data_IF_353362053051
#
_entry.id   IF_353362053051
#
_cell.length_a   1.000
_cell.length_b   1.000
_cell.length_c   1.000
_cell.angle_alpha   90.00
_cell.angle_beta   90.00
_cell.angle_gamma   90.00
#
_symmetry.space_group_name_H-M   'P 1'
#
loop_
_entity.id
_entity.type
_entity.pdbx_description
1 polymer ?
#
# COMPACT_ATOMS: atom_id res chain seq x y z
N UNK A 1 -64.45 3.99 -44.10
CA UNK A 1 -63.20 4.99 -44.26
C UNK A 1 -63.76 5.88 -42.96
N UNK A 2 -62.56 5.92 -41.64
CA UNK A 2 -62.58 6.47 -40.97
C UNK A 2 -61.69 7.83 -41.01
N UNK A 3 -62.71 9.02 -40.56
CA UNK A 3 -61.52 10.02 -39.68
C UNK A 3 -62.76 11.04 -39.08
N UNK A 4 -62.39 10.90 -37.64
CA UNK A 4 -63.33 12.01 -36.88
C UNK A 4 -62.32 12.95 -36.41
N UNK A 5 -61.84 14.06 -36.29
CA UNK A 5 -60.78 15.01 -35.84
C UNK A 5 -62.19 15.23 -34.66
N UNK A 6 -61.29 15.88 -33.22
CA UNK A 6 -61.87 16.28 -32.42
C UNK A 6 -61.03 17.44 -31.55
N UNK A 7 -61.91 18.39 -31.59
CA UNK A 7 -61.22 19.47 -31.02
C UNK A 7 -60.78 19.29 -29.17
N UNK A 8 -60.40 19.13 -28.19
CA UNK A 8 -60.03 20.50 -27.51
C UNK A 8 -59.23 20.43 -26.46
N UNK A 9 -58.93 21.94 -25.50
CA UNK A 9 -57.27 21.82 -25.61
C UNK A 9 -57.25 21.51 -23.39
N UNK A 10 -56.20 22.14 -22.34
CA UNK A 10 -54.95 21.86 -22.32
C UNK A 10 -54.59 21.27 -20.64
N UNK A 11 -53.95 20.85 -20.07
CA UNK A 11 -53.38 20.33 -18.83
C UNK A 11 -51.90 20.12 -18.79
N UNK A 12 -51.64 21.20 -18.61
CA UNK A 12 -50.12 21.03 -17.58
C UNK A 12 -50.09 19.65 -17.13
N UNK A 13 -49.11 19.26 -16.93
CA UNK A 13 -48.66 18.28 -15.79
C UNK A 13 -46.80 18.10 -15.67
N UNK A 14 -46.76 18.60 -14.62
CA UNK A 14 -45.14 18.84 -14.33
C UNK A 14 -44.62 17.36 -13.81
N UNK A 15 -43.92 17.10 -15.29
CA UNK A 15 -43.08 15.81 -14.75
C UNK A 15 -41.28 15.97 -14.12
N UNK A 16 -41.22 16.67 -13.52
CA UNK A 16 -40.23 16.46 -12.33
C UNK A 16 -40.53 15.29 -11.97
N UNK A 17 -39.15 14.57 -12.61
CA UNK A 17 -38.17 13.38 -12.36
C UNK A 17 -37.43 13.38 -11.88
N UNK A 18 -38.16 13.23 -10.22
CA UNK A 18 -36.80 13.13 -9.18
C UNK A 18 -35.83 12.33 -9.22
N UNK A 19 -35.01 13.36 -8.75
CA UNK A 19 -33.29 13.06 -8.52
C UNK A 19 -33.06 12.28 -7.50
N UNK A 20 -33.83 11.74 -6.57
CA UNK A 20 -33.60 11.67 -5.57
C UNK A 20 -33.49 9.71 -5.53
N UNK A 21 -31.93 9.24 -5.97
CA UNK A 21 -31.37 7.96 -5.71
C UNK A 21 -30.34 7.91 -5.97
N UNK A 22 -29.48 8.84 -7.34
CA UNK A 22 -28.25 8.73 -7.68
C UNK A 22 -27.03 8.70 -6.43
N UNK A 23 -27.55 9.81 -5.55
CA UNK A 23 -25.86 10.30 -4.68
C UNK A 23 -25.53 9.80 -3.84
N UNK A 24 -25.73 8.12 -3.02
CA UNK A 24 -25.53 6.98 -2.17
C UNK A 24 -23.79 6.35 -2.53
N UNK A 25 -24.22 6.43 -4.06
CA UNK A 25 -22.99 5.98 -4.56
C UNK A 25 -21.99 6.56 -5.57
N UNK A 26 -22.35 7.68 -5.67
CA UNK A 26 -21.06 8.38 -6.13
C UNK A 26 -19.89 8.97 -5.65
N UNK A 27 -20.41 10.65 -5.19
CA UNK A 27 -19.26 11.22 -4.49
C UNK A 27 -20.11 12.15 -3.47
N UNK A 28 -19.14 12.30 -2.07
CA UNK A 28 -19.20 13.64 -1.20
C UNK A 28 -18.23 14.80 -1.99
N UNK A 29 -18.64 15.73 -1.36
CA UNK A 29 -18.34 17.08 -1.42
C UNK A 29 -16.89 16.91 -1.27
N UNK A 30 -16.21 17.80 -2.48
CA UNK A 30 -14.50 17.89 -2.15
C UNK A 30 -13.87 17.40 -3.62
N UNK A 31 -12.46 17.58 -3.41
CA UNK A 31 -11.29 17.49 -4.12
C UNK A 31 -11.71 15.56 -4.59
N UNK A 32 -11.83 15.44 -5.88
CA UNK A 32 -11.57 13.83 -6.27
C UNK A 32 -10.10 13.13 -5.98
N UNK A 33 -8.95 14.14 -5.88
CA UNK A 33 -7.69 13.60 -5.32
C UNK A 33 -7.75 13.49 -3.66
N UNK A 34 -9.10 13.42 -2.93
CA UNK A 34 -8.68 12.99 -1.72
C UNK A 34 -9.96 12.03 -1.57
N UNK A 35 -9.94 11.10 -0.38
CA UNK A 35 -10.39 10.05 0.21
C UNK A 35 -11.83 10.38 0.62
N UNK A 36 -11.77 11.63 0.77
CA UNK A 36 -12.62 12.13 1.44
C UNK A 36 -14.02 12.63 0.32
N UNK A 37 -13.70 12.89 -0.84
CA UNK A 37 -14.50 12.92 -2.07
C UNK A 37 -15.49 11.60 -2.10
N UNK A 38 -14.95 10.61 -1.80
CA UNK A 38 -15.66 9.00 -2.07
C UNK A 38 -17.24 8.73 -1.06
N UNK A 39 -17.37 8.06 -1.64
CA UNK A 39 -18.85 7.50 -0.91
C UNK A 39 -18.51 6.29 0.14
N UNK A 40 -19.33 6.07 1.12
CA UNK A 40 -18.54 4.67 1.96
C UNK A 40 -18.27 3.21 0.82
N UNK A 41 -18.86 3.26 0.08
CA UNK A 41 -18.51 2.44 -1.41
C UNK A 41 -17.39 2.16 -1.84
N UNK A 42 -16.99 3.29 -2.50
CA UNK A 42 -15.84 3.61 -2.77
C UNK A 42 -14.73 3.34 -2.15
N UNK A 43 -14.67 4.18 -0.78
CA UNK A 43 -13.80 3.74 0.41
C UNK A 43 -13.22 2.82 0.50
N UNK A 44 -14.46 2.11 0.65
CA UNK A 44 -14.18 0.47 0.91
C UNK A 44 -13.32 -0.13 -0.41
N UNK A 45 -14.05 0.19 -1.20
CA UNK A 45 -12.83 -0.59 -2.55
C UNK A 45 -11.67 0.00 -2.31
N UNK A 46 -11.62 1.28 -2.48
CA UNK A 46 -10.12 2.25 -2.43
C UNK A 46 -9.19 1.76 -1.17
N UNK A 47 -9.62 1.31 -0.21
CA UNK A 47 -8.87 0.59 0.66
C UNK A 47 -8.43 -0.83 1.15
N UNK A 48 -9.46 -1.32 -0.06
CA UNK A 48 -8.93 -2.44 -0.50
C UNK A 48 -7.83 -2.80 -1.67
N UNK A 49 -8.20 -1.80 -2.39
CA UNK A 49 -7.26 -1.89 -4.12
C UNK A 49 -6.17 -1.46 -3.52
N UNK A 50 -5.70 -0.54 -2.16
CA UNK A 50 -4.29 -0.31 -2.04
C UNK A 50 -3.66 -1.67 -0.64
N UNK A 51 -4.82 -2.27 -0.27
CA UNK A 51 -4.03 -3.41 0.16
C UNK A 51 -3.72 -4.48 -0.94
N UNK A 52 -4.01 -4.58 -2.30
CA UNK A 52 -3.87 -5.22 -3.58
C UNK A 52 -2.52 -4.66 -3.44
N UNK A 53 -2.48 -3.59 -4.39
CA UNK A 53 -1.50 -2.67 -4.65
C UNK A 53 0.03 -2.90 -3.43
N UNK A 54 -0.56 -2.90 -2.04
CA UNK A 54 0.64 -3.19 -1.40
C UNK A 54 1.27 -4.04 -1.58
N UNK A 55 0.24 -5.37 -1.73
CA UNK A 55 0.55 -7.21 -1.44
C UNK A 55 1.49 -6.74 -3.08
N UNK A 56 1.37 -6.45 -4.25
CA UNK A 56 1.85 -6.93 -5.80
C UNK A 56 3.38 -5.85 -4.99
N UNK A 57 3.43 -4.55 -4.08
CA UNK A 57 4.35 -3.87 -4.39
C UNK A 57 6.05 -5.02 -3.50
N UNK A 58 5.30 -5.81 -2.39
CA UNK A 58 6.15 -6.65 -1.76
C UNK A 58 6.36 -8.03 -2.49
N UNK A 59 5.28 -8.56 -3.31
CA UNK A 59 5.53 -9.53 -3.79
C UNK A 59 6.01 -9.96 -5.16
N UNK A 60 6.14 -8.97 -5.68
CA UNK A 60 6.19 -8.50 -7.95
C UNK A 60 6.86 -7.38 -7.88
N UNK A 61 6.45 -6.35 -7.54
CA UNK A 61 6.97 -4.91 -8.15
C UNK A 61 7.43 -3.93 -7.36
N UNK A 62 8.26 -4.25 -6.21
CA UNK A 62 8.75 -2.82 -5.03
C UNK A 62 8.70 -1.50 -5.75
N UNK A 63 9.14 -1.16 -6.47
CA UNK A 63 8.85 0.30 -7.16
C UNK A 63 8.77 0.75 -8.51
N UNK A 64 7.49 0.66 -8.45
CA UNK A 64 6.50 0.63 -10.32
C UNK A 64 6.96 2.20 -10.46
N UNK A 65 7.20 2.18 -11.83
CA UNK A 65 7.20 3.49 -12.70
C UNK A 65 5.50 4.12 -12.56
N UNK A 66 5.51 5.90 -12.56
CA UNK A 66 3.70 6.11 -11.98
C UNK A 66 2.81 5.73 -13.02
N UNK A 67 3.97 6.25 -14.48
CA UNK A 67 2.69 6.18 -15.49
C UNK A 67 2.18 4.58 -16.38
N UNK A 68 3.41 3.56 -15.71
CA UNK A 68 3.64 2.02 -16.28
C UNK A 68 2.39 1.76 -15.06
N UNK A 69 2.41 1.78 -13.70
CA UNK A 69 1.61 1.93 -12.63
C UNK A 69 -0.01 2.32 -12.88
N UNK A 70 0.08 3.53 -13.42
CA UNK A 70 -1.58 4.07 -13.62
C UNK A 70 -1.71 3.45 -14.90
N UNK A 71 -1.27 3.30 -15.96
CA UNK A 71 -1.83 2.58 -17.60
C UNK A 71 -2.17 1.05 -17.06
N UNK A 72 -1.40 0.49 -16.18
CA UNK A 72 -1.57 -0.66 -16.46
C UNK A 72 -2.56 -1.62 -14.58
N UNK A 73 -1.32 -1.28 -13.65
CA UNK A 73 -1.94 -1.94 -12.84
C UNK A 73 -3.19 -1.81 -11.42
N UNK A 74 -3.17 -0.06 -11.80
CA UNK A 74 -4.13 0.70 -10.95
C UNK A 74 -5.65 0.29 -11.22
N UNK A 75 -5.63 0.03 -12.78
CA UNK A 75 -7.26 -0.59 -13.08
C UNK A 75 -7.14 -1.81 -12.69
N UNK A 76 -6.21 -2.45 -13.09
CA UNK A 76 -6.07 -4.42 -12.41
C UNK A 76 -6.70 -4.45 -11.03
N UNK A 77 -6.15 -3.66 -10.03
CA UNK A 77 -6.55 -4.07 -8.75
C UNK A 77 -8.21 -3.27 -8.29
N UNK A 78 -8.10 -2.34 -9.03
CA UNK A 78 -9.47 -1.44 -8.74
C UNK A 78 -10.88 -2.49 -9.16
N UNK A 79 -10.85 -3.14 -10.85
CA UNK A 79 -11.41 -3.72 -10.93
C UNK A 79 -11.89 -5.26 -10.13
N UNK A 80 -10.14 -6.06 -9.37
CA UNK A 80 -10.23 -6.97 -8.41
C UNK A 80 -10.95 -6.68 -7.52
N UNK A 81 -10.70 -4.80 -6.74
CA UNK A 81 -11.48 -5.28 -5.54
C UNK A 81 -12.99 -4.80 -5.77
N UNK A 82 -13.45 -4.24 -6.86
CA UNK A 82 -14.66 -4.47 -7.21
C UNK A 82 -15.56 -5.72 -7.20
N UNK A 83 -14.79 -6.45 -7.92
CA UNK A 83 -14.91 -8.27 -7.82
C UNK A 83 -15.39 -8.42 -6.70
N UNK A 84 -14.21 -8.51 -5.90
CA UNK A 84 -13.88 -8.84 -4.27
C UNK A 84 -15.16 -8.69 -3.83
N UNK A 85 -15.49 -7.27 -3.93
CA UNK A 85 -16.18 -6.69 -3.06
C UNK A 85 -18.18 -6.61 -3.27
N UNK A 86 -18.23 -7.33 -4.76
CA UNK A 86 -19.57 -7.32 -5.79
C UNK A 86 -20.38 -8.37 -4.98
N UNK A 87 -19.53 -9.26 -4.66
CA UNK A 87 -19.80 -10.66 -4.62
C UNK A 87 -20.39 -10.40 -2.76
N UNK A 88 -20.48 -9.35 -2.04
CA UNK A 88 -20.89 -8.53 -0.62
C UNK A 88 -21.96 -7.97 -0.80
N UNK A 89 -23.11 -7.83 -2.25
CA UNK A 89 -24.24 -7.19 -2.36
C UNK A 89 -23.96 -5.75 -2.59
N UNK A 90 -23.49 -5.25 -2.84
CA UNK A 90 -22.84 -3.04 -3.04
C UNK A 90 -22.31 -2.97 -4.57
N UNK A 91 -23.42 -3.17 -5.63
CA UNK A 91 -22.67 -2.84 -6.62
C UNK A 91 -21.82 -1.43 -7.16
N UNK A 92 -20.68 -0.94 -7.35
CA UNK A 92 -20.61 0.36 -7.25
C UNK A 92 -21.20 0.70 -8.57
N UNK A 93 -21.36 2.09 -9.02
CA UNK A 93 -21.54 2.76 -10.28
C UNK A 93 -20.16 3.30 -11.14
N UNK A 94 -20.99 2.44 -12.51
CA UNK A 94 -19.82 1.89 -13.55
C UNK A 94 -19.36 3.02 -14.13
N UNK A 95 -20.58 4.13 -14.45
CA UNK A 95 -20.06 5.25 -15.09
C UNK A 95 -19.22 6.45 -13.87
N UNK A 96 -19.47 6.14 -12.75
CA UNK A 96 -18.20 6.64 -11.82
C UNK A 96 -17.17 6.43 -11.87
N UNK A 97 -17.04 4.64 -11.82
CA UNK A 97 -15.37 4.18 -12.09
C UNK A 97 -14.76 4.95 -13.33
N UNK A 98 -15.70 4.82 -14.49
CA UNK A 98 -15.03 5.63 -15.33
C UNK A 98 -14.10 6.72 -15.72
N UNK A 99 -15.29 7.47 -14.99
CA UNK A 99 -14.50 9.03 -15.06
C UNK A 99 -13.76 9.77 -13.86
N UNK A 100 -13.79 8.58 -12.69
CA UNK A 100 -12.87 8.45 -11.30
C UNK A 100 -11.81 7.87 -11.81
N UNK A 101 -11.31 6.88 -12.09
CA UNK A 101 -10.35 5.93 -12.16
C UNK A 101 -8.98 6.47 -12.26
N UNK A 102 -8.56 7.61 -13.34
CA UNK A 102 -7.53 7.96 -13.28
C UNK A 102 -7.22 8.45 -11.23
N UNK A 103 -7.90 9.45 -11.37
CA UNK A 103 -7.51 10.03 -9.53
C UNK A 103 -7.63 8.97 -8.32
N UNK A 104 -9.09 8.11 -9.01
CA UNK A 104 -8.21 6.48 -7.84
C UNK A 104 -6.61 5.91 -7.84
N UNK A 105 -6.92 5.79 -9.30
CA UNK A 105 -5.34 5.43 -9.18
C UNK A 105 -3.91 6.17 -8.59
N UNK A 106 -4.23 7.81 -9.00
CA UNK A 106 -3.02 8.56 -8.14
C UNK A 106 -2.93 8.23 -6.84
N UNK A 107 -4.38 7.74 -6.09
CA UNK A 107 -4.73 8.01 -4.43
C UNK A 107 -4.08 6.53 -4.37
N UNK A 108 -4.09 5.65 -5.23
CA UNK A 108 -3.71 4.27 -4.56
C UNK A 108 -1.38 4.24 -4.93
N UNK A 109 -1.31 4.81 -6.06
CA UNK A 109 0.02 5.07 -6.10
C UNK A 109 0.91 6.13 -4.61
N UNK A 110 0.06 7.35 -4.53
CA UNK A 110 0.42 7.65 -3.22
C UNK A 110 0.61 7.15 -1.94
N UNK A 111 -0.77 6.31 -1.71
CA UNK A 111 -0.48 5.35 -0.57
C UNK A 111 0.70 4.28 -0.22
N UNK A 112 1.13 4.32 -1.54
CA UNK A 112 2.24 3.30 -2.10
C UNK A 112 3.59 3.86 -1.76
N UNK A 113 3.36 5.38 -1.98
CA UNK A 113 4.91 6.34 -1.33
C UNK A 113 4.54 5.93 -0.14
N UNK A 114 3.54 6.23 0.61
CA UNK A 114 3.53 6.00 2.32
C UNK A 114 3.93 4.50 2.81
N UNK A 115 3.61 4.02 2.23
CA UNK A 115 3.35 2.23 2.60
C UNK A 115 4.92 1.70 2.80
N UNK A 116 5.62 2.23 1.75
CA UNK A 116 7.33 2.45 1.78
C UNK A 116 7.75 3.74 2.81
N UNK A 117 7.21 4.72 2.90
CA UNK A 117 7.64 5.34 4.41
C UNK A 117 7.58 5.06 5.47
N UNK A 118 6.38 4.44 5.47
CA UNK A 118 5.99 3.57 6.83
C UNK A 118 6.75 2.71 6.85
N UNK A 119 7.36 1.55 6.15
CA UNK A 119 8.37 0.64 6.21
C UNK A 119 9.82 0.98 7.14
N UNK A 120 10.16 2.34 6.28
CA UNK A 120 11.25 2.79 7.05
C UNK A 120 11.13 3.34 8.19
N UNK A 121 10.28 4.11 8.46
CA UNK A 121 9.80 3.87 9.88
C UNK A 121 9.87 3.10 10.82
N UNK A 122 10.00 1.89 10.44
CA UNK A 122 9.64 0.72 11.63
C UNK A 122 11.05 -0.11 11.32
N UNK A 123 11.35 0.01 10.22
CA UNK A 123 13.16 -0.39 10.33
C UNK A 123 14.06 0.61 11.05
N UNK A 124 13.93 1.98 11.23
CA UNK A 124 14.80 2.58 11.88
C UNK A 124 15.06 2.03 13.63
N UNK A 125 14.03 2.02 14.36
CA UNK A 125 13.98 1.69 15.63
C UNK A 125 14.56 0.39 15.60
N UNK A 126 14.32 -0.85 14.56
CA UNK A 126 14.84 -1.99 14.92
C UNK A 126 16.29 -1.80 14.77
N UNK A 127 16.64 -0.88 13.69
CA UNK A 127 17.95 -1.16 13.24
C UNK A 127 18.75 -0.90 14.95
N UNK A 128 18.54 0.38 15.61
CA UNK A 128 19.18 1.12 16.27
C UNK A 128 18.99 -0.09 17.75
N UNK A 129 18.05 -0.87 17.73
CA UNK A 129 18.12 -1.92 18.26
C UNK A 129 18.96 -3.02 18.46
N UNK A 130 19.20 -3.38 17.23
CA UNK A 130 19.77 -4.52 17.00
C UNK A 130 21.14 -4.21 16.21
N UNK A 131 21.44 -3.47 16.36
CA UNK A 131 23.20 -2.51 16.49
C UNK A 131 23.20 -1.78 16.87
N UNK A 132 24.25 -0.98 17.29
CA UNK A 132 24.56 0.05 18.09
C UNK A 132 24.88 1.37 17.66
N UNK A 133 23.43 1.54 16.64
CA UNK A 133 24.01 2.72 15.28
C UNK A 133 23.43 3.98 16.45
N UNK A 134 23.08 3.92 17.30
CA UNK A 134 23.19 5.40 17.97
C UNK A 134 23.81 4.95 19.40
N UNK A 135 24.80 5.33 19.68
CA UNK A 135 25.67 4.93 20.77
C UNK A 135 25.54 6.08 22.01
N UNK A 136 25.32 5.28 23.21
CA UNK A 136 24.84 6.31 24.14
C UNK A 136 25.98 7.19 24.90
N UNK A 137 26.05 8.55 24.90
CA UNK A 137 27.37 9.21 25.02
C UNK A 137 28.24 9.59 24.58
N UNK A 138 28.49 9.31 23.27
CA UNK A 138 29.57 10.07 22.88
C UNK A 138 29.69 11.82 22.45
N UNK A 139 30.01 12.40 23.36
CA UNK A 139 29.86 13.87 23.59
C UNK A 139 30.69 14.88 22.18
N UNK A 140 31.22 13.71 20.94
CA UNK A 140 32.46 14.14 20.22
C UNK A 140 31.87 14.04 18.53
N UNK A 141 30.99 14.82 17.74
CA UNK A 141 30.80 14.75 16.56
C UNK A 141 31.40 13.53 15.71
N UNK A 142 32.52 13.74 15.91
CA UNK A 142 33.64 12.91 14.96
C UNK A 142 33.88 11.06 15.48
N UNK A 143 33.37 11.43 17.09
CA UNK A 143 33.96 9.69 17.56
C UNK A 143 32.43 9.12 17.21
N UNK A 144 31.20 9.96 16.92
CA UNK A 144 29.58 9.25 16.81
C UNK A 144 29.75 9.23 14.69
N UNK A 145 30.46 10.14 13.91
CA UNK A 145 30.71 9.68 12.90
C UNK A 145 31.49 8.37 12.38
N UNK A 146 33.02 7.88 13.04
CA UNK A 146 33.91 7.31 12.53
C UNK A 146 33.13 5.92 13.30
N UNK A 147 32.28 5.87 14.64
CA UNK A 147 31.61 4.91 14.76
C UNK A 147 30.61 4.51 13.69
N UNK A 148 29.79 5.09 13.41
CA UNK A 148 28.78 4.79 12.49
C UNK A 148 29.42 4.51 10.77
N UNK A 149 30.29 4.95 10.50
CA UNK A 149 30.89 4.20 9.98
C UNK A 149 31.38 3.26 9.95
N UNK A 150 32.10 2.72 10.47
CA UNK A 150 32.80 1.81 11.11
C UNK A 150 31.58 0.49 10.83
N UNK A 151 30.41 0.93 11.91
CA UNK A 151 29.53 -0.06 11.73
C UNK A 151 28.52 -0.15 10.08
N UNK A 152 28.46 0.50 9.83
CA UNK A 152 28.19 0.64 8.34
C UNK A 152 29.03 0.13 7.19
N UNK A 153 30.09 -0.11 7.42
CA UNK A 153 31.22 -0.69 6.72
C UNK A 153 31.15 -2.28 6.93
N UNK A 154 31.27 -2.52 8.30
CA UNK A 154 30.91 -3.86 8.83
C UNK A 154 29.89 -4.67 8.41
N UNK A 155 28.38 -4.03 8.86
CA UNK A 155 27.02 -4.40 8.39
C UNK A 155 26.79 -4.68 6.52
N UNK A 156 27.43 -3.63 6.05
CA UNK A 156 27.54 -4.30 4.07
C UNK A 156 28.53 -4.67 3.97
N UNK A 157 29.75 -4.88 3.95
CA UNK A 157 30.80 -6.42 3.93
C UNK A 157 30.01 -7.53 3.82
N UNK A 158 29.78 -7.97 2.68
CA UNK A 158 29.52 -9.18 3.48
C UNK A 158 27.91 -9.41 2.70
N UNK A 159 27.38 -8.37 3.68
CA UNK A 159 25.92 -8.46 3.28
C UNK A 159 25.55 -8.44 5.17
N UNK A 160 26.27 -8.42 6.21
CA UNK A 160 25.85 -9.06 7.47
C UNK A 160 25.15 -8.53 8.15
N UNK A 161 23.99 -7.30 7.57
CA UNK A 161 22.94 -7.09 7.88
C UNK A 161 21.73 -8.00 7.37
N UNK A 162 21.70 -9.04 6.68
CA UNK A 162 20.50 -10.11 6.67
C UNK A 162 21.01 -11.29 7.03
N UNK A 163 22.42 -11.49 7.41
CA UNK A 163 22.74 -13.13 7.82
C UNK A 163 22.60 -13.02 9.61
N UNK A 164 22.82 -14.29 9.44
CA UNK A 164 22.80 -14.71 11.22
C UNK A 164 23.89 -14.88 11.92
N UNK A 165 23.93 -14.68 13.41
CA UNK A 165 25.93 -15.37 13.34
C UNK A 165 26.34 -16.68 12.62
N UNK A 166 27.13 -16.32 12.60
CA UNK A 166 27.86 -17.60 12.60
C UNK A 166 28.27 -18.84 13.04
N UNK A 167 27.56 -19.91 12.75
CA UNK A 167 27.57 -21.40 13.47
C UNK A 167 28.95 -21.62 13.46
N UNK A 168 29.10 -22.74 14.44
CA UNK A 168 30.14 -23.00 14.64
C UNK A 168 31.29 -23.84 13.30
N UNK A 169 30.68 -23.96 12.53
CA UNK A 169 31.73 -24.13 11.36
C UNK A 169 31.78 -23.03 9.89
N UNK A 170 31.64 -21.81 10.32
CA UNK A 170 32.02 -20.78 9.69
C UNK A 170 30.83 -20.73 8.67
N UNK A 171 29.46 -20.75 8.63
CA UNK A 171 28.56 -20.73 8.14
C UNK A 171 27.61 -19.45 8.22
N UNK A 172 26.64 -18.76 7.54
CA UNK A 172 25.76 -17.90 7.90
C UNK A 172 24.67 -18.61 7.43
N UNK A 173 23.21 -18.55 7.36
CA UNK A 173 22.05 -18.29 7.40
C UNK A 173 21.83 -16.77 6.62
N UNK A 174 21.45 -17.52 5.71
CA UNK A 174 20.49 -16.14 4.42
C UNK A 174 19.75 -15.30 5.07
N UNK A 175 19.37 -14.23 5.17
CA UNK A 175 18.43 -13.61 5.67
C UNK A 175 17.88 -13.87 7.07
N UNK A 176 18.51 -14.38 7.52
CA UNK A 176 18.06 -14.57 9.06
C UNK A 176 18.58 -14.02 10.51
N UNK A 177 18.59 -12.96 10.00
CA UNK A 177 19.23 -11.63 11.15
C UNK A 177 17.98 -11.26 11.63
N UNK A 178 18.25 -11.10 13.38
CA UNK A 178 17.29 -10.77 14.09
C UNK A 178 16.28 -9.65 14.03
N UNK A 179 17.24 -8.47 13.15
CA UNK A 179 16.77 -7.39 12.65
C UNK A 179 15.81 -7.58 11.62
N UNK A 180 16.22 -8.10 10.76
CA UNK A 180 15.32 -8.48 9.68
C UNK A 180 14.31 -9.63 9.62
N UNK A 181 14.24 -10.51 10.80
CA UNK A 181 12.80 -11.37 11.39
C UNK A 181 11.96 -10.51 11.98
N UNK A 182 12.54 -9.60 13.06
CA UNK A 182 11.42 -8.85 13.93
C UNK A 182 10.85 -7.53 12.56
N UNK A 183 11.38 -7.04 11.60
CA UNK A 183 11.05 -6.30 10.74
C UNK A 183 9.60 -6.98 9.81
N UNK A 184 10.05 -8.14 9.72
CA UNK A 184 8.70 -9.10 9.15
C UNK A 184 7.72 -9.25 9.77
N UNK A 185 8.44 -9.69 11.23
CA UNK A 185 6.63 -9.79 12.11
C UNK A 185 6.05 -8.39 12.27
N UNK A 186 6.86 -7.44 12.59
CA UNK A 186 6.28 -5.86 12.85
C UNK A 186 5.48 -5.81 11.49
N UNK A 187 5.61 -5.65 10.59
CA UNK A 187 5.42 -5.12 9.30
C UNK A 187 3.94 -6.38 8.90
N UNK A 188 4.29 -7.69 8.71
CA UNK A 188 3.58 -8.03 7.60
C UNK A 188 2.78 -8.89 8.80
N UNK A 189 2.74 -9.20 10.25
CA UNK A 189 1.70 -9.78 11.15
C UNK A 189 1.35 -9.18 11.92
N UNK A 190 2.06 -7.87 12.69
CA UNK A 190 1.42 -7.32 13.53
C UNK A 190 0.96 -5.97 13.32
N UNK A 191 -0.32 -5.63 13.66
CA UNK A 191 -1.28 -4.25 13.89
C UNK A 191 -2.68 -4.57 12.65
N UNK A 192 -2.99 -3.77 13.10
CA UNK A 192 -4.60 -3.56 12.29
C UNK A 192 -4.49 -3.56 10.88
N UNK A 193 -3.24 -3.11 10.15
CA UNK A 193 -3.01 -3.22 8.77
C UNK A 193 -1.89 -3.97 7.97
N UNK A 194 -2.14 -5.12 9.01
CA UNK A 194 -0.88 -5.77 8.49
C UNK A 194 -1.06 -6.81 7.32
N UNK A 195 -0.36 -6.99 6.57
CA UNK A 195 -0.93 -7.97 5.08
C UNK A 195 -1.49 -9.33 5.26
N UNK A 196 -1.13 -10.11 6.45
CA UNK A 196 -1.72 -11.21 6.62
C UNK A 196 -2.98 -11.40 7.17
N UNK A 197 -3.58 -9.98 7.72
CA UNK A 197 -4.62 -9.90 7.82
C UNK A 197 -5.49 -10.08 6.75
N UNK A 198 -5.21 -9.33 5.97
CA UNK A 198 -6.23 -9.01 4.46
C UNK A 198 -5.60 -10.41 4.08
N UNK A 199 -4.65 -10.79 3.81
CA UNK A 199 -3.40 -12.05 2.67
C UNK A 199 -3.47 -13.53 3.51
N UNK A 200 -4.61 -14.11 4.36
CA UNK A 200 -3.68 -14.78 4.98
C UNK A 200 -3.24 -16.57 3.88
N UNK A 201 -3.84 -16.43 3.19
CA UNK A 201 -3.28 -17.22 2.19
C UNK A 201 -2.01 -17.78 1.58
N UNK A 202 -1.99 -15.93 1.75
CA UNK A 202 -0.30 -15.61 0.97
C UNK A 202 0.81 -15.65 2.51
N UNK A 203 0.35 -15.15 3.38
CA UNK A 203 1.32 -14.91 4.47
C UNK A 203 1.30 -16.29 5.95
N UNK A 204 0.35 -17.24 5.78
CA UNK A 204 -0.09 -17.73 6.78
C UNK A 204 1.08 -19.26 6.87
N UNK A 205 1.20 -20.00 5.67
CA UNK A 205 2.72 -20.91 5.98
C UNK A 205 4.14 -20.24 6.18
N UNK A 206 4.10 -19.03 5.47
CA UNK A 206 5.78 -18.84 4.98
C UNK A 206 5.83 -17.43 4.59
N UNK A 207 6.80 -16.60 4.79
CA UNK A 207 7.21 -15.43 4.10
C UNK A 207 7.38 -15.45 2.49
N UNK A 208 6.76 -14.80 1.73
CA UNK A 208 7.37 -14.94 0.39
C UNK A 208 8.66 -14.49 0.59
N UNK A 209 9.20 -15.15 0.01
CA UNK A 209 11.05 -14.61 -0.20
C UNK A 209 11.06 -13.11 -0.91
N UNK A 210 10.50 -13.27 -2.17
CA UNK A 210 10.03 -11.12 -2.51
C UNK A 210 9.64 -10.43 -1.42
N UNK A 211 8.99 -10.73 -0.22
CA UNK A 211 8.72 -10.20 1.04
C UNK A 211 9.74 -9.77 2.14
N UNK A 212 10.43 -11.22 2.10
CA UNK A 212 11.59 -11.14 2.76
C UNK A 212 12.71 -10.04 2.34
N UNK A 213 13.28 -10.19 0.67
CA UNK A 213 14.00 -9.39 0.01
C UNK A 213 13.69 -7.57 -0.29
N UNK A 214 11.86 -7.27 0.19
CA UNK A 214 11.39 -6.30 -0.27
C UNK A 214 12.00 -5.64 1.47
N UNK A 215 11.99 -6.44 2.76
CA UNK A 215 12.07 -6.26 4.57
C UNK A 215 13.52 -5.86 4.10
N UNK A 216 14.48 -6.60 3.49
CA UNK A 216 16.22 -6.37 3.56
C UNK A 216 17.01 -5.37 3.01
N UNK A 217 16.13 -4.62 1.47
CA UNK A 217 15.82 -3.58 0.67
C UNK A 217 15.81 -2.40 1.69
N UNK A 218 14.50 -2.65 2.81
CA UNK A 218 14.33 -1.30 3.81
C UNK A 218 15.77 -0.75 4.70
N UNK A 219 16.09 -1.98 5.49
CA UNK A 219 17.41 -2.10 6.33
C UNK A 219 18.25 -1.69 5.31
N UNK A 220 18.84 -2.38 4.16
CA UNK A 220 19.47 -1.51 3.52
C UNK A 220 19.69 -0.34 2.99
N UNK A 221 18.38 0.32 2.30
CA UNK A 221 18.27 1.98 2.04
C UNK A 221 18.35 2.59 3.46
N UNK A 222 18.01 2.39 4.76
CA UNK A 222 18.32 2.75 6.09
C UNK A 222 19.83 3.14 6.21
N UNK A 223 20.73 1.76 5.89
CA UNK A 223 22.11 2.03 5.86
C UNK A 223 22.71 3.15 5.30
N UNK A 224 22.16 3.20 3.96
CA UNK A 224 22.87 4.32 3.11
C UNK A 224 22.55 5.51 3.30
N UNK A 225 21.05 5.57 4.10
CA UNK A 225 20.84 7.27 4.40
C UNK A 225 21.55 7.90 5.32
N UNK A 226 22.13 7.41 6.07
CA UNK A 226 23.33 8.15 6.92
C UNK A 226 24.53 8.47 6.28
N UNK A 227 25.01 7.83 5.31
CA UNK A 227 25.89 8.39 4.16
C UNK A 227 25.66 8.86 2.82
#
# INVERSE_FOLDING_TARGET
MLQASGCSEPVTDTSTKNSIGTKACSANNGDPKTLKYYSLVWKTILNHTRFLSRLDAVISNAFPEHQVYLSSKANKFITQAVAELQENGMPPDKVFLRDQQHHMGNLVFEDLGTFHSDFRKIAQPIVAKHWDWEPVNQDYPQELLDHVLSLYNELTEGTKYVHSKCDNEGNFDNFSSSALQELCVVRYYTGKSCLTSTFPDIFSKCLPASALAFAATAVSFYLFIYF
#
